data_IF_806153491744
#
_entry.id   IF_806153491744
#
_cell.length_a   1.000
_cell.length_b   1.000
_cell.length_c   1.000
_cell.angle_alpha   90.00
_cell.angle_beta   90.00
_cell.angle_gamma   90.00
#
_symmetry.space_group_name_H-M   'P 1'
#
loop_
_entity.id
_entity.type
_entity.pdbx_description
1 polymer ?
#
# COMPACT_ATOMS: atom_id res chain seq x y z
N UNK A 1 -1.19 -14.53 -7.10
CA UNK A 1 -1.71 -13.46 -5.75
C UNK A 1 -1.94 -12.58 -6.31
N UNK A 2 -1.46 -11.73 -6.81
CA UNK A 2 -2.63 -10.26 -7.67
C UNK A 2 -3.96 -10.18 -7.39
N UNK A 3 -4.25 -11.39 -8.42
CA UNK A 3 -5.84 -11.78 -8.59
C UNK A 3 -6.68 -12.19 -7.93
N UNK A 4 -5.64 -12.79 -6.29
CA UNK A 4 -6.66 -13.76 -5.38
C UNK A 4 -7.07 -12.29 -4.36
N UNK A 5 -5.84 -11.30 -4.00
CA UNK A 5 -6.52 -9.95 -3.21
C UNK A 5 -7.35 -9.05 -4.36
N UNK A 6 -7.30 -9.24 -5.36
CA UNK A 6 -7.92 -7.94 -5.85
C UNK A 6 -9.43 -9.20 -6.11
N UNK A 7 -9.57 -10.05 -6.18
CA UNK A 7 -10.46 -10.81 -5.56
C UNK A 7 -11.50 -9.97 -4.13
N UNK A 8 -10.52 -11.01 -3.35
CA UNK A 8 -10.85 -10.84 -2.01
C UNK A 8 -11.35 -9.55 -1.37
N UNK A 9 -10.77 -8.29 -1.87
CA UNK A 9 -11.12 -7.04 -1.84
C UNK A 9 -12.71 -6.68 -2.24
N UNK A 10 -12.95 -7.13 -3.08
CA UNK A 10 -14.21 -6.68 -4.37
C UNK A 10 -14.93 -7.48 -2.75
N UNK A 11 -14.95 -8.72 -2.84
CA UNK A 11 -15.62 -9.37 -2.40
C UNK A 11 -16.52 -9.38 -0.92
N UNK A 12 -14.99 -9.05 -0.21
CA UNK A 12 -15.50 -8.18 0.98
C UNK A 12 -16.00 -6.90 1.13
N UNK A 13 -15.64 -5.85 -0.12
CA UNK A 13 -16.38 -4.85 -0.22
C UNK A 13 -17.91 -4.85 -0.35
N UNK A 14 -18.44 -6.37 -0.97
CA UNK A 14 -19.71 -6.70 -1.29
C UNK A 14 -20.56 -6.89 0.37
N UNK A 15 -19.70 -7.36 1.02
CA UNK A 15 -20.83 -8.70 2.51
C UNK A 15 -20.48 -7.41 3.60
N UNK A 16 -20.68 -6.03 3.27
CA UNK A 16 -20.66 -5.51 4.48
C UNK A 16 -19.47 -5.60 5.31
N UNK A 17 -18.34 -6.37 4.87
CA UNK A 17 -17.26 -6.68 5.58
C UNK A 17 -16.49 -5.36 5.49
N UNK A 18 -16.77 -4.23 6.53
CA UNK A 18 -16.04 -2.95 6.22
C UNK A 18 -14.29 -3.39 6.53
N UNK A 19 -14.01 -3.45 6.29
CA UNK A 19 -12.21 -3.83 6.27
C UNK A 19 -11.72 -2.29 5.42
N UNK A 20 -10.93 -1.37 6.57
CA UNK A 20 -10.68 -0.17 6.18
C UNK A 20 -9.28 -0.84 5.50
N UNK A 21 -8.84 0.55 4.77
CA UNK A 21 -7.46 0.74 4.60
C UNK A 21 -6.61 0.61 5.47
N UNK A 22 -6.74 1.50 6.88
CA UNK A 22 -5.92 1.01 7.73
C UNK A 22 -5.45 -0.10 7.93
N UNK A 23 -6.82 -0.98 8.47
CA UNK A 23 -6.43 -2.66 7.98
C UNK A 23 -5.67 -3.30 7.67
N UNK A 24 -5.88 -2.83 6.12
CA UNK A 24 -5.61 -3.48 4.85
C UNK A 24 -4.06 -3.18 4.79
N UNK A 25 -3.75 -1.74 5.26
CA UNK A 25 -2.06 -1.55 5.12
C UNK A 25 -1.45 -2.50 6.50
N UNK A 26 -2.22 -2.81 7.40
CA UNK A 26 -1.97 -3.60 8.73
C UNK A 26 -1.36 -5.04 8.46
N UNK A 27 -2.37 -5.46 7.50
CA UNK A 27 -1.93 -6.95 7.00
C UNK A 27 -1.38 -7.10 5.87
N UNK A 28 -0.48 -5.96 4.97
CA UNK A 28 0.26 -5.61 4.17
C UNK A 28 1.52 -6.09 5.05
N UNK A 29 1.60 -5.27 6.26
CA UNK A 29 2.90 -5.11 7.08
C UNK A 29 3.08 -6.40 7.52
N UNK A 30 2.58 -7.04 8.09
CA UNK A 30 1.94 -8.73 8.72
C UNK A 30 2.48 -9.84 7.82
N UNK A 31 1.93 -9.56 7.04
CA UNK A 31 2.07 -10.32 5.45
C UNK A 31 3.69 -10.17 5.20
N UNK A 32 4.37 -8.93 5.06
CA UNK A 32 5.50 -9.35 4.83
C UNK A 32 6.53 -9.70 6.29
N UNK A 33 5.88 -8.92 7.50
CA UNK A 33 6.71 -9.98 8.49
C UNK A 33 6.37 -11.32 8.65
N UNK A 34 5.68 -12.04 8.01
CA UNK A 34 5.47 -13.54 7.93
C UNK A 34 6.33 -14.02 6.80
N UNK A 35 7.70 -13.12 6.15
CA UNK A 35 8.15 -13.68 4.93
C UNK A 35 7.26 -13.81 3.74
N UNK A 36 5.78 -13.03 3.51
CA UNK A 36 5.59 -13.03 2.45
C UNK A 36 5.21 -11.45 1.45
N UNK A 37 6.67 -11.11 0.98
CA UNK A 37 6.32 -9.80 0.59
C UNK A 37 5.63 -9.48 -0.86
N UNK A 38 5.52 -10.43 -1.07
CA UNK A 38 4.87 -10.46 -2.58
C UNK A 38 3.26 -10.40 -2.42
N UNK A 39 3.13 -10.94 -1.12
CA UNK A 39 1.37 -10.32 -0.61
C UNK A 39 1.59 -9.14 -0.09
N UNK A 40 2.16 -8.71 0.63
CA UNK A 40 2.21 -6.95 0.70
C UNK A 40 1.79 -6.51 -0.26
N UNK A 41 3.20 -6.66 -1.41
CA UNK A 41 2.73 -5.14 -2.53
C UNK A 41 1.27 -5.65 -2.91
N UNK A 42 0.78 -6.80 -3.28
CA UNK A 42 -0.58 -6.94 -4.10
C UNK A 42 -1.68 -6.71 -2.88
N UNK A 43 -1.58 -6.49 -1.70
CA UNK A 43 -2.68 -6.09 -0.76
C UNK A 43 -2.71 -4.42 -0.66
N UNK A 44 -0.99 -3.84 -1.10
CA UNK A 44 -1.16 -2.43 -1.28
C UNK A 44 -1.41 -1.87 -2.30
N UNK A 45 -1.13 -2.74 -3.76
CA UNK A 45 -1.44 -2.46 -5.13
C UNK A 45 -3.11 -1.54 -4.66
N UNK A 46 -3.88 -3.13 -4.47
CA UNK A 46 -5.64 -3.15 -4.46
C UNK A 46 -6.10 -2.19 -3.52
N UNK A 47 -5.94 -1.89 -2.64
CA UNK A 47 -6.22 -0.78 -1.24
C UNK A 47 -5.37 0.55 -0.45
N UNK A 48 -4.75 0.90 -1.49
CA UNK A 48 -3.84 2.23 -1.00
C UNK A 48 -4.77 3.33 -1.00
N UNK A 49 -5.65 3.39 -2.33
CA UNK A 49 -6.52 3.85 -2.84
C UNK A 49 -7.48 4.48 -1.84
N UNK A 50 -8.28 3.50 -1.27
CA UNK A 50 -9.21 3.04 -0.75
C UNK A 50 -9.89 4.06 0.28
N UNK A 51 -10.70 5.27 -0.24
CA UNK A 51 -11.39 6.41 0.71
C UNK A 51 -10.18 6.94 0.74
N UNK A 52 -9.72 7.18 -0.15
CA UNK A 52 -8.46 8.19 -0.54
C UNK A 52 -8.84 9.50 -1.72
N UNK A 53 -9.42 11.09 -1.85
CA UNK A 53 -9.21 11.80 -2.76
C UNK A 53 -8.37 12.36 -3.84
N UNK A 54 -8.55 11.68 -4.65
CA UNK A 54 -7.76 11.86 -5.80
C UNK A 54 -6.27 13.05 -5.26
N UNK A 55 -6.66 14.45 -5.36
CA UNK A 55 -5.85 15.34 -4.59
C UNK A 55 -5.01 14.87 -3.57
N UNK A 56 -5.72 14.14 -2.54
CA UNK A 56 -4.92 13.76 -1.41
C UNK A 56 -3.57 12.94 -1.21
N UNK A 57 -4.11 11.49 -2.88
CA UNK A 57 -3.71 10.27 -3.12
C UNK A 57 -1.66 10.65 -2.66
N UNK A 58 -1.06 11.71 -3.65
CA UNK A 58 0.18 11.80 -3.24
C UNK A 58 0.67 12.10 -1.93
N UNK A 59 0.16 12.83 -0.86
CA UNK A 59 0.50 13.10 -0.09
C UNK A 59 0.14 11.64 1.14
N UNK A 60 -0.81 11.55 1.19
CA UNK A 60 -1.29 10.32 2.30
C UNK A 60 -0.50 9.19 1.82
N UNK A 61 -0.41 8.73 0.65
CA UNK A 61 0.70 7.59 0.27
C UNK A 61 2.04 7.76 0.69
N UNK A 62 2.35 8.79 0.69
CA UNK A 62 4.01 9.18 1.13
C UNK A 62 3.82 8.75 2.41
N UNK A 63 3.21 9.08 2.91
CA UNK A 63 2.92 9.49 4.88
C UNK A 63 2.64 7.86 5.27
N UNK A 64 2.29 7.29 4.15
CA UNK A 64 1.80 5.71 4.46
C UNK A 64 3.16 5.11 4.58
N UNK A 65 3.97 5.56 2.91
CA UNK A 65 5.20 4.49 3.37
C UNK A 65 6.15 4.66 4.49
N UNK A 66 6.38 5.87 5.07
CA UNK A 66 7.01 6.44 5.86
C UNK A 66 6.47 5.70 7.57
N UNK A 67 5.10 5.57 7.16
CA UNK A 67 4.80 4.85 8.67
C UNK A 67 5.23 3.48 8.54
N UNK A 68 5.11 2.69 7.34
CA UNK A 68 5.41 1.67 7.02
C UNK A 68 6.83 0.98 7.20
N UNK A 69 7.80 2.26 7.30
CA UNK A 69 9.09 2.21 7.28
C UNK A 69 9.36 2.45 8.53
N UNK A 70 8.93 3.09 9.12
CA UNK A 70 9.42 3.39 10.38
C UNK A 70 8.96 2.37 11.49
N UNK A 71 7.71 0.95 11.26
CA UNK A 71 7.32 0.38 11.99
C UNK A 71 8.51 -1.04 11.44
N UNK A 72 9.46 -0.99 10.27
CA UNK A 72 10.55 -1.60 9.83
C UNK A 72 9.51 -2.47 8.79
N UNK A 73 8.38 -2.50 8.30
CA UNK A 73 7.60 -2.99 7.09
C UNK A 73 8.23 -2.01 5.74
N UNK A 74 10.21 -2.58 5.49
CA UNK A 74 10.45 -2.42 4.46
C UNK A 74 9.71 -2.16 2.63
N UNK A 75 8.89 -3.98 2.71
CA UNK A 75 8.87 -4.69 1.19
C UNK A 75 7.18 -4.07 1.44
N UNK A 76 6.79 -3.17 2.39
CA UNK A 76 5.68 -2.92 2.63
C UNK A 76 5.45 -1.35 1.96
N UNK A 77 6.59 -0.51 2.53
CA UNK A 77 6.91 0.61 2.15
C UNK A 77 7.28 0.94 0.62
N UNK A 78 8.19 -0.01 0.18
CA UNK A 78 8.44 -0.42 -0.77
C UNK A 78 7.53 0.06 -2.14
N UNK A 79 6.59 -1.34 -1.90
CA UNK A 79 5.59 -1.48 -2.81
C UNK A 79 4.50 -0.31 -2.55
N UNK A 80 4.41 0.70 -1.66
CA UNK A 80 3.08 1.42 -1.75
C UNK A 80 4.25 2.60 -2.31
N UNK A 81 5.30 3.21 -2.48
CA UNK A 81 6.14 4.19 -3.21
C UNK A 81 6.23 3.30 -5.08
N UNK A 82 6.26 2.63 -4.71
CA UNK A 82 6.41 2.03 -6.16
C UNK A 82 4.75 2.31 -6.98
N UNK A 83 3.98 2.00 -6.38
CA UNK A 83 2.62 2.12 -6.88
C UNK A 83 2.26 3.79 -6.62
N UNK A 84 3.09 4.68 -5.81
CA UNK A 84 3.37 5.88 -6.05
C UNK A 84 4.11 6.22 -7.12
N UNK A 85 4.63 5.69 -7.36
CA UNK A 85 5.69 6.46 -8.60
C UNK A 85 5.05 6.08 -9.88
N UNK A 86 4.23 5.18 -10.24
CA UNK A 86 3.10 4.60 -11.29
C UNK A 86 2.32 5.90 -11.62
N UNK A 87 1.98 5.82 -10.49
CA UNK A 87 0.93 7.30 -10.43
C UNK A 87 1.42 8.65 -10.87
N UNK A 88 2.47 9.18 -9.92
CA UNK A 88 2.80 10.34 -9.72
C UNK A 88 4.36 10.37 -10.40
N UNK A 89 4.71 9.82 -11.36
CA UNK A 89 6.32 9.29 -12.09
C UNK A 89 6.98 10.67 -12.12
N UNK A 90 6.58 12.31 -12.08
CA UNK A 90 7.15 12.89 -12.14
C UNK A 90 7.60 13.91 -10.77
N UNK A 91 7.16 12.82 -9.57
CA UNK A 91 7.11 13.87 -8.17
C UNK A 91 8.64 13.21 -7.36
N UNK A 92 9.35 14.48 -8.06
CA UNK A 92 11.40 14.33 -6.73
C UNK A 92 11.12 13.46 -5.71
N UNK A 93 10.22 13.96 -4.95
CA UNK A 93 10.11 13.84 -3.48
C UNK A 93 9.75 12.10 -3.57
N UNK A 94 8.92 11.86 -3.84
CA UNK A 94 8.73 10.40 -4.17
C UNK A 94 10.03 9.43 -4.33
N UNK A 95 10.79 10.22 -5.31
CA UNK A 95 12.29 9.18 -6.07
C UNK A 95 12.85 9.12 -4.77
N UNK A 96 13.20 10.29 -4.29
CA UNK A 96 14.15 10.15 -3.45
C UNK A 96 13.66 9.61 -1.72
N UNK A 97 12.38 9.53 -1.46
CA UNK A 97 11.78 8.53 -0.67
C UNK A 97 12.39 7.01 -1.09
N UNK A 98 12.05 7.05 -2.49
CA UNK A 98 12.40 5.28 -2.83
C UNK A 98 13.85 4.86 -2.80
N UNK A 99 14.62 6.16 -3.26
CA UNK A 99 16.36 5.84 -3.05
C UNK A 99 16.48 5.73 -1.64
N UNK A 100 16.53 6.47 -0.44
CA UNK A 100 16.96 5.94 0.38
C UNK A 100 16.19 4.68 1.42
N UNK A 101 15.09 3.97 0.52
CA UNK A 101 14.91 2.76 1.17
C UNK A 101 15.79 1.43 0.82
#
# INVERSE_FOLDING_TARGET
IDVIIEKAVKTLAKHDAVVSRAQWLQEAETAEASGAPLTSGAICKHTLGMNVDVEDRQRTWADDAAVALSRGAVATARAILAHSLAVFPAKRSLWISAMEL
#
